data_IF_154469391019
#
_entry.id   IF_154469391019
#
_cell.length_a   1.000
_cell.length_b   1.000
_cell.length_c   1.000
_cell.angle_alpha   90.00
_cell.angle_beta   90.00
_cell.angle_gamma   90.00
#
_symmetry.space_group_name_H-M   'P 1'
#
loop_
_entity.id
_entity.type
_entity.pdbx_description
1 polymer ?
#
# COMPACT_ATOMS: atom_id res chain seq x y z
N UNK A 1 -41.28 -12.93 32.77
CA UNK A 1 -41.47 -12.81 31.07
C UNK A 1 -42.10 -11.52 30.55
N UNK A 2 -42.57 -10.66 31.32
CA UNK A 2 -43.12 -9.09 31.08
C UNK A 2 -42.25 -8.41 31.02
N UNK A 3 -40.89 -7.76 32.17
CA UNK A 3 -40.15 -6.96 32.34
C UNK A 3 -40.02 -6.67 30.81
N UNK A 4 -39.70 -7.04 30.22
CA UNK A 4 -38.93 -6.46 29.02
C UNK A 4 -40.04 -5.34 27.69
N UNK A 5 -41.00 -6.13 27.79
CA UNK A 5 -41.76 -4.77 27.52
C UNK A 5 -42.15 -3.38 27.97
N UNK A 6 -41.65 -3.07 28.41
CA UNK A 6 -41.33 -1.85 29.47
C UNK A 6 -39.99 -1.04 29.05
N UNK A 7 -39.03 -1.49 28.05
CA UNK A 7 -37.94 -1.42 27.77
C UNK A 7 -38.18 -0.05 27.19
N UNK A 8 -39.37 0.29 26.08
CA UNK A 8 -38.94 1.58 25.60
C UNK A 8 -39.97 2.62 26.26
N UNK A 9 -40.59 2.38 27.01
CA UNK A 9 -40.84 3.85 27.85
C UNK A 9 -40.19 3.92 29.21
N UNK A 10 -38.98 3.13 29.17
CA UNK A 10 -37.93 3.45 30.59
C UNK A 10 -37.00 4.58 29.82
N UNK A 11 -37.23 4.49 28.64
CA UNK A 11 -35.97 5.55 27.74
C UNK A 11 -35.98 7.08 28.55
N UNK A 12 -36.46 7.38 29.86
CA UNK A 12 -36.65 8.99 30.10
C UNK A 12 -35.63 8.91 30.93
N UNK A 13 -34.77 9.48 31.38
CA UNK A 13 -33.51 9.92 32.47
C UNK A 13 -33.46 9.03 33.85
N UNK A 14 -34.97 9.46 33.83
CA UNK A 14 -35.16 8.87 35.78
C UNK A 14 -34.99 7.29 35.90
N UNK A 15 -35.55 6.90 34.40
CA UNK A 15 -35.46 5.53 35.11
C UNK A 15 -34.52 4.89 34.11
N UNK A 16 -33.65 5.45 33.83
CA UNK A 16 -32.62 4.73 33.20
C UNK A 16 -31.84 3.55 33.89
N UNK A 17 -31.12 3.66 35.43
CA UNK A 17 -30.64 2.56 36.35
C UNK A 17 -32.08 1.42 36.04
N UNK A 18 -32.85 1.58 35.85
CA UNK A 18 -34.29 0.44 35.72
C UNK A 18 -34.17 -0.47 34.72
N UNK A 19 -33.89 0.63 33.48
CA UNK A 19 -34.04 -0.38 32.29
C UNK A 19 -32.46 -0.91 31.80
N UNK A 20 -30.99 -0.16 32.74
CA UNK A 20 -30.36 -1.10 32.46
C UNK A 20 -30.77 -2.67 33.09
N UNK A 21 -30.84 -2.39 34.39
CA UNK A 21 -31.14 -3.81 35.00
C UNK A 21 -31.64 -4.52 34.02
N UNK A 22 -32.82 -4.30 33.54
CA UNK A 22 -33.76 -5.29 33.03
C UNK A 22 -32.81 -5.38 31.47
N UNK A 23 -32.61 -4.29 30.71
CA UNK A 23 -31.49 -5.13 29.76
C UNK A 23 -30.29 -6.22 30.09
N UNK A 24 -29.17 -5.76 31.51
CA UNK A 24 -28.30 -6.82 31.87
C UNK A 24 -29.26 -8.39 32.29
N UNK A 25 -30.49 -8.03 32.56
CA UNK A 25 -31.05 -9.60 32.90
C UNK A 25 -31.34 -10.16 31.32
N UNK A 26 -31.90 -9.50 30.21
CA UNK A 26 -32.05 -9.99 29.23
C UNK A 26 -30.98 -10.76 28.94
N UNK A 27 -29.82 -9.58 27.88
CA UNK A 27 -28.80 -10.04 27.62
C UNK A 27 -27.87 -10.71 28.57
N UNK A 28 -27.81 -11.68 30.15
CA UNK A 28 -27.85 -12.63 30.36
C UNK A 28 -28.51 -13.94 30.30
N UNK A 29 -29.91 -13.48 30.06
CA UNK A 29 -30.98 -14.78 29.23
C UNK A 29 -30.37 -14.81 28.24
N UNK A 30 -30.00 -14.30 27.55
CA UNK A 30 -29.73 -14.89 25.82
C UNK A 30 -28.18 -15.16 25.83
N UNK A 31 -27.01 -14.84 26.60
CA UNK A 31 -26.00 -15.10 26.52
C UNK A 31 -25.97 -16.65 27.38
N UNK A 32 -26.75 -16.94 28.07
CA UNK A 32 -26.87 -18.32 28.94
C UNK A 32 -27.52 -19.03 28.04
N UNK A 33 -28.07 -18.66 26.80
CA UNK A 33 -29.36 -19.88 26.16
C UNK A 33 -30.20 -20.29 26.91
N UNK A 34 -30.76 -19.68 27.92
CA UNK A 34 -31.94 -19.58 28.61
C UNK A 34 -33.33 -19.82 27.79
N UNK A 35 -33.85 -21.00 27.89
CA UNK A 35 -35.43 -20.94 27.06
C UNK A 35 -36.21 -19.37 27.48
N UNK A 36 -36.98 -19.68 25.98
CA UNK A 36 -37.72 -18.54 25.60
C UNK A 36 -36.47 -17.14 25.53
N UNK A 37 -35.99 -16.90 25.07
CA UNK A 37 -34.83 -15.49 24.86
C UNK A 37 -35.10 -15.01 23.78
N UNK A 38 -35.78 -15.97 22.63
CA UNK A 38 -36.44 -15.34 21.82
C UNK A 38 -37.52 -14.03 21.98
N UNK A 39 -38.24 -14.61 22.40
CA UNK A 39 -39.17 -13.40 23.00
C UNK A 39 -38.73 -12.33 23.23
N UNK A 40 -37.08 -11.99 23.98
CA UNK A 40 -36.62 -10.85 24.53
C UNK A 40 -36.11 -9.86 23.71
N UNK A 41 -35.80 -10.44 21.82
CA UNK A 41 -35.16 -9.61 20.91
C UNK A 41 -35.98 -9.08 20.48
N UNK A 42 -37.07 -8.69 20.05
CA UNK A 42 -38.11 -7.72 19.61
C UNK A 42 -37.95 -5.99 20.52
N UNK A 43 -37.86 -6.15 21.43
CA UNK A 43 -37.17 -5.25 22.65
C UNK A 43 -35.92 -4.73 22.72
N UNK A 44 -35.21 -5.87 23.00
CA UNK A 44 -34.17 -5.68 23.59
C UNK A 44 -32.87 -5.15 22.53
N UNK A 45 -32.89 -5.68 21.25
CA UNK A 45 -32.00 -5.24 20.13
C UNK A 45 -32.23 -3.55 19.58
N UNK A 46 -33.11 -2.90 19.34
CA UNK A 46 -33.24 -1.44 19.31
C UNK A 46 -32.87 -0.43 20.58
N UNK A 47 -33.00 -1.10 21.88
CA UNK A 47 -32.59 -0.85 22.96
C UNK A 47 -31.04 -0.87 23.00
N UNK A 48 -30.61 -1.76 22.75
CA UNK A 48 -29.16 -1.67 22.60
C UNK A 48 -28.21 -0.61 21.32
N UNK A 49 -28.94 -0.71 20.32
CA UNK A 49 -28.57 -0.32 19.64
C UNK A 49 -28.92 1.34 19.48
N UNK A 50 -29.97 1.83 20.06
CA UNK A 50 -30.47 3.41 20.12
C UNK A 50 -29.44 3.80 21.21
N UNK A 51 -28.91 3.17 22.08
CA UNK A 51 -28.05 3.76 22.97
C UNK A 51 -26.40 3.37 22.41
N UNK A 52 -26.33 2.42 21.61
CA UNK A 52 -25.13 2.39 21.22
C UNK A 52 -24.55 3.46 20.39
N UNK A 53 -26.10 4.00 19.43
CA UNK A 53 -25.80 5.40 18.75
C UNK A 53 -25.88 6.43 19.52
N UNK A 54 -26.10 6.78 20.75
CA UNK A 54 -26.45 7.45 21.53
C UNK A 54 -24.97 8.61 21.76
N UNK A 55 -25.05 10.25 21.52
CA UNK A 55 -24.30 11.08 21.96
C UNK A 55 -23.77 10.74 23.42
N UNK A 56 -22.35 10.50 23.24
CA UNK A 56 -21.85 9.54 24.74
C UNK A 56 -21.67 8.15 24.40
N UNK A 57 -21.73 7.50 23.87
CA UNK A 57 -21.65 5.94 23.90
C UNK A 57 -20.69 5.45 24.47
N UNK A 58 -20.20 4.51 24.85
CA UNK A 58 -18.90 4.27 25.39
C UNK A 58 -18.95 2.73 24.19
N UNK A 59 -17.19 2.43 24.29
CA UNK A 59 -16.54 1.61 23.82
C UNK A 59 -17.82 0.17 24.48
N UNK A 60 -18.08 0.06 25.39
CA UNK A 60 -18.64 -1.04 26.81
C UNK A 60 -20.04 -1.15 25.93
N UNK A 61 -21.02 -0.16 25.05
CA UNK A 61 -21.96 -0.43 24.52
C UNK A 61 -22.20 -1.31 23.07
N UNK A 62 -21.24 -0.74 22.57
CA UNK A 62 -20.61 -1.73 21.66
C UNK A 62 -20.48 -3.19 21.74
N UNK A 63 -19.74 -3.41 22.68
CA UNK A 63 -19.37 -5.39 23.19
C UNK A 63 -21.21 -5.75 23.73
N UNK A 64 -21.58 -4.88 24.27
CA UNK A 64 -22.72 -5.64 24.72
C UNK A 64 -23.81 -5.85 23.71
N UNK A 65 -23.83 -4.85 22.43
CA UNK A 65 -24.72 -5.23 21.15
C UNK A 65 -23.86 -6.44 20.58
N UNK A 66 -22.40 -6.38 20.27
CA UNK A 66 -21.82 -7.77 19.90
C UNK A 66 -22.02 -8.96 20.76
N UNK A 67 -22.03 -9.14 21.96
CA UNK A 67 -22.14 -10.16 22.63
C UNK A 67 -23.89 -11.17 22.87
N UNK A 68 -24.75 -10.15 22.15
CA UNK A 68 -26.08 -10.93 21.81
C UNK A 68 -25.96 -10.82 20.49
N UNK A 69 -25.23 -10.82 19.67
CA UNK A 69 -25.13 -10.74 17.90
C UNK A 69 -26.18 -12.15 17.26
N UNK A 70 -25.83 -12.79 17.55
CA UNK A 70 -26.49 -14.37 17.21
C UNK A 70 -28.39 -14.11 17.11
N UNK A 71 -28.72 -13.05 18.17
CA UNK A 71 -29.95 -12.47 18.17
C UNK A 71 -30.76 -11.60 16.84
N UNK A 72 -29.96 -10.95 15.61
CA UNK A 72 -30.64 -10.64 15.13
C UNK A 72 -30.46 -11.60 14.25
N UNK A 73 -30.29 -12.57 14.09
CA UNK A 73 -30.33 -13.86 12.81
C UNK A 73 -31.86 -14.23 13.41
N UNK A 74 -32.56 -14.23 13.75
CA UNK A 74 -33.93 -14.12 14.24
C UNK A 74 -34.77 -13.60 13.29
N UNK A 75 -34.08 -12.27 13.30
CA UNK A 75 -35.30 -11.10 12.76
C UNK A 75 -35.51 -11.58 10.80
N UNK A 76 -36.73 -11.25 10.63
CA UNK A 76 -37.13 -11.34 9.32
C UNK A 76 -36.62 -10.21 8.28
N UNK A 77 -35.55 -10.30 7.65
CA UNK A 77 -35.33 -9.31 6.81
C UNK A 77 -36.06 -9.24 5.75
N UNK A 78 -36.96 -9.52 5.11
CA UNK A 78 -38.17 -9.56 4.45
C UNK A 78 -39.57 -8.89 4.66
N UNK A 79 -39.48 -8.89 6.43
CA UNK A 79 -40.92 -8.30 6.37
C UNK A 79 -39.84 -6.54 6.83
N UNK A 80 -40.92 -6.09 6.81
CA UNK A 80 -41.45 -4.20 6.81
C UNK A 80 -40.99 -3.84 8.13
N UNK A 81 -41.61 -4.52 9.13
CA UNK A 81 -41.44 -4.41 10.66
C UNK A 81 -39.99 -4.08 11.23
N UNK A 82 -39.39 -4.59 10.40
CA UNK A 82 -38.10 -4.05 11.03
C UNK A 82 -36.86 -3.13 10.06
N UNK A 83 -37.70 -2.39 9.60
CA UNK A 83 -37.35 -1.43 8.48
C UNK A 83 -36.37 -0.32 9.39
N UNK A 84 -37.42 0.04 10.53
CA UNK A 84 -35.95 1.00 11.45
C UNK A 84 -35.31 0.35 12.35
N UNK A 85 -35.32 -1.13 12.59
CA UNK A 85 -34.12 -2.01 12.98
C UNK A 85 -32.65 -2.08 12.13
N UNK A 86 -33.25 -2.03 10.30
CA UNK A 86 -32.08 -2.19 9.91
C UNK A 86 -31.60 -0.42 9.50
N UNK A 87 -32.19 0.23 9.44
CA UNK A 87 -31.60 1.78 9.82
C UNK A 87 -30.59 2.26 10.67
N UNK A 88 -30.70 1.84 12.07
CA UNK A 88 -30.28 1.30 13.08
C UNK A 88 -29.15 0.73 13.09
N UNK A 89 -29.19 -0.33 12.17
CA UNK A 89 -27.49 -1.20 11.87
C UNK A 89 -27.13 -0.85 10.75
N UNK A 90 -27.62 0.30 9.64
CA UNK A 90 -26.85 0.86 8.70
C UNK A 90 -26.04 1.86 9.67
N UNK A 91 -26.52 2.59 11.03
CA UNK A 91 -26.33 3.68 11.31
C UNK A 91 -24.94 3.14 12.15
N UNK A 92 -24.71 2.41 12.75
CA UNK A 92 -23.44 1.35 13.07
C UNK A 92 -22.58 1.33 12.23
N UNK A 93 -22.68 1.12 10.61
CA UNK A 93 -21.58 1.53 9.99
C UNK A 93 -20.59 2.31 9.48
N UNK A 94 -21.62 3.72 10.08
CA UNK A 94 -21.17 5.07 10.03
C UNK A 94 -20.25 5.57 11.27
N UNK A 95 -20.76 4.83 12.09
CA UNK A 95 -20.21 5.29 13.74
C UNK A 95 -19.15 4.80 14.41
N UNK A 96 -18.34 5.95 14.62
CA UNK A 96 -16.66 5.78 14.74
C UNK A 96 -16.66 4.71 15.75
N UNK A 97 -17.24 4.78 16.83
CA UNK A 97 -17.27 3.41 17.56
C UNK A 97 -17.04 2.07 17.19
N UNK A 98 -17.83 2.00 16.14
CA UNK A 98 -18.14 0.75 15.51
C UNK A 98 -17.07 0.42 14.42
N UNK A 99 -16.78 1.71 13.61
CA UNK A 99 -15.32 1.14 13.00
C UNK A 99 -13.96 1.88 13.63
N UNK A 100 -13.85 1.99 14.67
CA UNK A 100 -12.80 1.73 15.49
C UNK A 100 -12.27 1.30 16.36
N UNK A 101 -13.28 0.37 16.64
CA UNK A 101 -13.20 -0.83 17.53
C UNK A 101 -13.37 -1.89 17.06
N UNK A 102 -12.01 -3.26 17.81
CA UNK A 102 -12.10 -4.61 17.12
C UNK A 102 -13.61 -5.22 17.39
N UNK A 103 -13.97 -5.18 18.62
CA UNK A 103 -15.80 -5.89 18.65
C UNK A 103 -16.88 -5.28 17.66
N UNK A 104 -16.66 -3.97 17.49
CA UNK A 104 -17.29 -3.25 16.41
C UNK A 104 -17.18 -3.62 14.90
N UNK A 105 -15.95 -3.72 14.89
CA UNK A 105 -15.26 -4.50 13.44
C UNK A 105 -16.32 -6.05 13.25
N UNK A 106 -16.01 -6.89 14.28
CA UNK A 106 -16.44 -7.75 14.52
C UNK A 106 -18.05 -8.11 14.30
N UNK A 107 -18.84 -7.09 14.62
CA UNK A 107 -20.18 -6.62 14.53
C UNK A 107 -20.56 -6.98 13.31
N UNK A 108 -19.80 -5.38 12.64
CA UNK A 108 -19.72 -4.99 11.52
C UNK A 108 -19.81 -6.08 10.63
N UNK A 109 -18.34 -6.74 10.39
CA UNK A 109 -18.23 -7.78 9.80
C UNK A 109 -19.82 -9.11 9.95
N UNK A 110 -20.18 -9.46 10.94
CA UNK A 110 -21.45 -10.54 11.54
C UNK A 110 -22.35 -9.54 10.55
N UNK A 111 -22.73 -8.46 10.56
CA UNK A 111 -23.71 -8.20 9.93
C UNK A 111 -23.95 -8.68 8.43
N UNK A 112 -22.94 -8.88 7.66
CA UNK A 112 -22.57 -9.12 6.40
C UNK A 112 -23.16 -10.51 6.03
N UNK A 113 -23.48 -11.59 7.21
CA UNK A 113 -23.86 -12.78 7.47
C UNK A 113 -25.58 -13.03 7.81
N UNK A 114 -26.24 -12.36 7.55
CA UNK A 114 -27.59 -11.95 8.08
C UNK A 114 -28.51 -12.07 6.63
N UNK A 115 -28.12 -11.44 5.62
CA UNK A 115 -28.91 -11.59 4.60
C UNK A 115 -28.64 -10.88 3.13
N UNK A 116 -28.46 -11.51 2.12
CA UNK A 116 -27.88 -11.50 0.80
C UNK A 116 -28.66 -9.75 0.10
N UNK A 117 -29.67 -9.42 0.52
CA UNK A 117 -30.13 -8.26 0.12
C UNK A 117 -29.74 -7.30 1.05
N UNK A 118 -29.37 -7.12 2.21
CA UNK A 118 -28.82 -6.40 3.55
C UNK A 118 -27.18 -6.34 3.32
N UNK A 119 -26.34 -6.89 2.43
CA UNK A 119 -25.26 -7.13 2.30
C UNK A 119 -24.85 -5.56 0.91
N UNK A 120 -26.07 -5.74 0.37
CA UNK A 120 -26.24 -4.33 -0.80
C UNK A 120 -26.19 -3.04 -0.05
N UNK A 121 -27.01 -2.96 0.89
CA UNK A 121 -27.30 -1.75 1.80
C UNK A 121 -26.38 -1.13 2.63
N UNK A 122 -25.51 -2.57 3.39
CA UNK A 122 -24.07 -2.39 4.02
C UNK A 122 -22.60 -1.79 3.26
N UNK A 123 -23.23 -2.01 1.86
CA UNK A 123 -21.80 -1.97 1.05
C UNK A 123 -22.25 -0.28 0.56
N UNK A 124 -23.42 0.10 0.30
CA UNK A 124 -23.44 1.13 -0.47
C UNK A 124 -23.28 2.33 0.74
N UNK A 125 -23.62 1.79 1.95
CA UNK A 125 -23.37 2.60 3.24
C UNK A 125 -21.97 2.82 3.53
N UNK A 126 -21.16 1.82 3.30
CA UNK A 126 -19.26 1.82 3.18
C UNK A 126 -19.25 2.97 2.14
N UNK A 127 -19.71 2.62 0.99
CA UNK A 127 -19.01 3.37 -0.73
C UNK A 127 -19.34 4.91 -0.25
N UNK A 128 -20.72 5.05 0.35
CA UNK A 128 -20.84 6.70 0.20
C UNK A 128 -19.79 7.28 1.70
N UNK A 129 -18.87 6.56 2.00
CA UNK A 129 -18.33 7.23 3.07
C UNK A 129 -16.90 7.73 2.23
N UNK A 130 -16.34 6.41 1.45
CA UNK A 130 -14.90 6.33 0.92
C UNK A 130 -14.29 7.55 0.39
N UNK A 131 -15.36 9.05 0.27
CA UNK A 131 -14.89 9.96 -0.19
C UNK A 131 -14.07 10.88 0.48
N UNK A 132 -14.67 10.98 1.77
CA UNK A 132 -14.85 11.72 3.25
C UNK A 132 -14.07 11.80 3.96
N UNK A 133 -13.61 10.28 4.64
CA UNK A 133 -12.84 9.27 5.54
C UNK A 133 -11.99 8.35 5.21
N UNK A 134 -10.25 8.96 5.21
CA UNK A 134 -9.13 8.70 4.97
C UNK A 134 -8.78 7.45 6.04
N UNK A 135 -9.46 7.73 7.47
CA UNK A 135 -9.13 6.91 8.76
C UNK A 135 -9.47 5.81 8.89
N UNK A 136 -10.75 5.68 7.99
CA UNK A 136 -11.50 4.46 8.06
C UNK A 136 -11.52 3.34 7.37
N UNK A 137 -10.53 3.69 6.10
CA UNK A 137 -10.59 2.68 4.72
C UNK A 137 -10.56 1.15 5.01
N UNK A 138 -8.86 1.21 6.11
CA UNK A 138 -8.08 0.20 6.81
C UNK A 138 -9.14 -0.67 7.81
N UNK A 139 -10.42 -0.09 8.28
CA UNK A 139 -11.17 -0.49 9.15
C UNK A 139 -12.49 -1.24 8.32
N UNK A 140 -12.62 -0.49 7.08
CA UNK A 140 -13.61 -1.30 6.12
C UNK A 140 -12.95 -2.36 5.25
N UNK A 141 -11.48 -2.74 5.04
CA UNK A 141 -10.94 -3.32 4.63
C UNK A 141 -11.05 -4.79 5.46
N UNK A 142 -10.69 -4.68 6.88
CA UNK A 142 -10.89 -5.90 7.67
C UNK A 142 -12.54 -6.20 8.17
N UNK A 143 -13.45 -5.19 7.96
CA UNK A 143 -14.80 -5.93 7.88
C UNK A 143 -15.00 -6.71 6.88
N UNK A 144 -14.48 -6.43 5.60
CA UNK A 144 -14.89 -6.99 4.31
C UNK A 144 -13.83 -8.68 4.25
N UNK A 145 -12.82 -8.39 5.07
CA UNK A 145 -12.45 -9.60 4.97
C UNK A 145 -12.71 -10.77 5.99
N UNK A 146 -13.29 -10.08 7.46
CA UNK A 146 -13.89 -10.63 7.87
C UNK A 146 -15.09 -11.16 7.48
N UNK A 147 -15.93 -10.76 6.84
CA UNK A 147 -17.01 -11.00 6.41
C UNK A 147 -17.10 -11.79 5.15
N UNK A 148 -16.26 -11.51 3.87
CA UNK A 148 -16.00 -12.76 3.24
C UNK A 148 -15.39 -14.17 3.60
N UNK A 149 -13.89 -14.12 4.80
CA UNK A 149 -13.87 -15.19 5.35
C UNK A 149 -14.43 -16.25 6.04
N UNK A 150 -15.88 -15.73 6.83
CA UNK A 150 -16.49 -16.24 7.44
C UNK A 150 -18.36 -16.45 6.66
N UNK A 151 -18.28 -16.44 5.52
CA UNK A 151 -19.37 -16.11 4.55
C UNK A 151 -19.21 -17.35 4.17
N UNK A 152 -20.41 -18.33 3.86
CA UNK A 152 -20.70 -19.70 3.08
C UNK A 152 -21.63 -19.35 1.76
N UNK A 153 -21.67 -20.07 0.59
CA UNK A 153 -22.54 -19.79 -0.47
C UNK A 153 -23.34 -18.65 -1.33
N UNK A 154 -23.90 -18.60 -1.15
CA UNK A 154 -24.59 -17.28 -1.81
C UNK A 154 -24.27 -15.96 -1.43
N UNK A 155 -24.10 -15.89 -0.07
CA UNK A 155 -23.40 -14.78 0.83
C UNK A 155 -21.94 -14.39 0.44
N UNK A 156 -21.17 -15.49 0.14
CA UNK A 156 -19.38 -15.35 -0.36
C UNK A 156 -19.80 -15.05 -1.51
N UNK A 157 -20.27 -15.21 -2.70
CA UNK A 157 -20.57 -14.77 -3.98
C UNK A 157 -21.17 -13.38 -3.94
N UNK A 158 -21.94 -13.13 -3.29
CA UNK A 158 -22.62 -11.39 -3.27
C UNK A 158 -21.57 -10.22 -2.21
N UNK A 159 -20.71 -10.99 -1.73
CA UNK A 159 -19.30 -10.91 -0.96
C UNK A 159 -18.44 -10.22 -1.87
N UNK A 160 -18.14 -11.26 -2.83
CA UNK A 160 -17.20 -11.00 -3.75
C UNK A 160 -17.60 -10.36 -4.90
N UNK A 161 -18.73 -10.30 -5.57
CA UNK A 161 -19.19 -9.88 -6.45
C UNK A 161 -19.37 -8.38 -6.70
N UNK A 162 -20.77 -8.45 -5.64
CA UNK A 162 -21.40 -6.92 -5.06
C UNK A 162 -20.36 -6.30 -4.63
N UNK A 163 -19.16 -6.30 -3.90
CA UNK A 163 -18.63 -5.63 -2.64
C UNK A 163 -17.10 -5.43 -3.09
N UNK A 164 -16.30 -6.42 -3.17
CA UNK A 164 -15.07 -6.90 -3.69
C UNK A 164 -14.79 -6.26 -5.22
N UNK A 165 -15.27 -7.06 -6.15
CA UNK A 165 -15.64 -6.23 -7.98
C UNK A 165 -15.73 -5.57 -7.97
N UNK A 166 -16.62 -4.71 -6.71
CA UNK A 166 -17.27 -3.15 -7.32
C UNK A 166 -16.46 -2.55 -7.07
N UNK A 167 -15.51 -2.36 -6.21
CA UNK A 167 -14.47 -1.40 -5.63
C UNK A 167 -13.21 -1.69 -6.63
N UNK A 168 -13.12 -2.84 -7.13
CA UNK A 168 -11.41 -3.34 -7.65
C UNK A 168 -12.21 -2.58 -9.01
N UNK A 169 -13.63 -2.61 -9.97
CA UNK A 169 -13.93 -1.97 -10.83
C UNK A 169 -13.75 -0.29 -10.75
N UNK A 170 -14.43 0.54 -9.73
CA UNK A 170 -14.61 1.56 -9.23
C UNK A 170 -13.08 2.01 -8.79
N UNK A 171 -11.88 1.53 -7.95
CA UNK A 171 -10.82 1.27 -8.19
C UNK A 171 -9.40 2.37 -8.82
N UNK A 172 -10.10 0.92 -10.12
CA UNK A 172 -9.16 1.31 -11.36
C UNK A 172 -9.89 2.73 -12.13
N UNK A 173 -11.26 2.62 -12.36
CA UNK A 173 -12.16 3.59 -12.97
C UNK A 173 -12.23 5.18 -12.35
N UNK A 174 -11.29 5.12 -11.20
CA UNK A 174 -11.87 5.79 -10.31
C UNK A 174 -11.06 7.74 -11.16
N UNK A 175 -11.69 8.54 -11.45
CA UNK A 175 -11.37 9.98 -11.89
C UNK A 175 -10.79 10.40 -10.54
N UNK A 176 -11.06 10.41 -9.45
CA UNK A 176 -10.33 10.79 -8.34
C UNK A 176 -9.33 10.36 -7.56
N UNK A 177 -8.09 11.00 -7.42
CA UNK A 177 -6.83 10.28 -7.11
C UNK A 177 -7.49 9.85 -5.32
N UNK A 178 -8.21 10.42 -4.93
CA UNK A 178 -8.74 10.01 -3.05
C UNK A 178 -9.68 9.13 -3.25
N UNK A 179 -10.33 8.76 -4.19
CA UNK A 179 -11.11 7.37 -4.48
C UNK A 179 -10.52 6.73 -5.27
N UNK A 180 -8.88 6.40 -5.27
CA UNK A 180 -8.29 5.33 -5.81
C UNK A 180 -7.41 4.88 -4.72
N UNK A 181 -7.14 5.82 -4.09
CA UNK A 181 -6.49 5.17 -2.54
C UNK A 181 -7.38 4.75 -1.52
N UNK A 182 -8.45 5.15 -1.21
CA UNK A 182 -9.49 4.47 -0.63
C UNK A 182 -9.69 3.18 -0.82
N UNK A 183 -10.30 3.01 -2.64
CA UNK A 183 -10.82 1.76 -3.00
C UNK A 183 -8.88 1.03 -2.66
N UNK A 184 -7.87 1.20 -2.95
CA UNK A 184 -6.65 0.41 -2.58
C UNK A 184 -6.33 0.11 -1.01
N UNK A 185 -6.94 1.02 -0.20
CA UNK A 185 -6.60 1.05 1.42
C UNK A 185 -7.55 -0.60 1.58
N UNK A 186 -8.95 -0.19 1.20
CA UNK A 186 -10.08 -1.19 1.06
C UNK A 186 -9.19 -2.49 0.87
N UNK A 187 -9.12 -2.59 -0.14
CA UNK A 187 -8.37 -4.42 -1.22
C UNK A 187 -7.36 -4.92 -0.57
N UNK A 188 -6.42 -3.85 0.37
CA UNK A 188 -4.94 -4.19 0.52
C UNK A 188 -5.57 -4.80 1.64
N UNK A 189 -6.67 -5.06 2.14
CA UNK A 189 -6.52 -6.22 3.19
C UNK A 189 -7.11 -7.82 3.27
N UNK A 190 -7.27 -7.92 1.54
CA UNK A 190 -7.34 -9.16 0.75
C UNK A 190 -6.13 -9.34 0.35
N UNK A 191 -5.36 -8.44 -0.55
CA UNK A 191 -3.82 -8.28 -1.18
C UNK A 191 -2.84 -8.74 0.13
N UNK A 192 -2.90 -8.21 1.33
CA UNK A 192 -1.67 -8.55 2.11
C UNK A 192 -2.39 -10.15 3.04
N UNK A 193 -3.21 -10.38 3.06
CA UNK A 193 -3.47 -11.72 2.81
C UNK A 193 -3.46 -13.04 1.93
N UNK A 194 -2.95 -12.86 1.02
CA UNK A 194 -3.07 -13.64 -0.21
C UNK A 194 -2.53 -14.91 0.31
N UNK A 195 -1.88 -15.57 1.11
CA UNK A 195 -1.30 -16.76 1.90
C UNK A 195 -2.71 -17.80 2.79
N UNK A 196 -3.48 -16.51 2.73
CA UNK A 196 -4.73 -17.01 3.85
C UNK A 196 -5.44 -18.16 2.86
N UNK A 197 -5.97 -19.14 2.81
CA UNK A 197 -6.89 -20.20 1.55
C UNK A 197 -7.90 -19.46 0.79
N UNK A 198 -7.90 -19.86 -0.29
CA UNK A 198 -8.71 -18.97 -1.09
C UNK A 198 -8.69 -17.90 -1.51
N UNK A 199 -7.69 -17.24 -0.92
CA UNK A 199 -7.87 -15.97 -1.45
C UNK A 199 -7.42 -15.38 -2.68
N UNK A 200 -6.09 -15.82 -3.06
CA UNK A 200 -5.06 -15.81 -4.16
C UNK A 200 -6.18 -16.31 -5.41
N UNK A 201 -6.72 -17.39 -5.02
CA UNK A 201 -7.76 -17.78 -6.50
C UNK A 201 -8.94 -16.61 -6.55
N UNK A 202 -9.49 -16.20 -5.53
CA UNK A 202 -10.75 -15.07 -5.80
C UNK A 202 -10.62 -14.05 -6.08
N UNK A 203 -8.34 -13.10 -6.09
CA UNK A 203 -8.67 -11.89 -6.74
C UNK A 203 -7.77 -12.32 -7.97
N UNK A 204 -7.48 -13.57 -8.26
CA UNK A 204 -6.93 -13.82 -9.64
C UNK A 204 -8.63 -13.80 -10.43
N UNK A 205 -9.88 -14.23 -9.79
CA UNK A 205 -11.16 -14.49 -10.56
C UNK A 205 -11.87 -12.94 -10.50
N UNK A 206 -11.70 -12.61 -9.50
CA UNK A 206 -12.56 -10.76 -9.47
C UNK A 206 -11.75 -10.03 -10.62
N UNK A 207 -10.22 -10.07 -10.08
CA UNK A 207 -10.15 -9.17 -11.20
C UNK A 207 -9.74 -9.53 -12.66
N UNK A 208 -9.76 -10.75 -13.15
CA UNK A 208 -9.96 -11.02 -14.58
C UNK A 208 -10.88 -10.41 -15.21
N UNK A 209 -11.65 -9.72 -15.33
CA UNK A 209 -12.77 -9.19 -16.27
C UNK A 209 -12.66 -8.26 -16.16
N UNK A 210 -11.39 -6.87 -14.99
CA UNK A 210 -11.47 -5.82 -15.03
C UNK A 210 -10.28 -5.15 -15.58
N UNK A 211 -9.26 -6.16 -15.37
CA UNK A 211 -8.13 -5.92 -15.40
C UNK A 211 -7.29 -5.47 -16.67
N UNK A 212 -7.80 -6.32 -17.08
CA UNK A 212 -7.26 -6.81 -18.66
C UNK A 212 -7.68 -5.53 -19.97
N UNK A 213 -8.90 -5.00 -19.85
CA UNK A 213 -9.61 -4.21 -20.42
C UNK A 213 -9.14 -2.42 -19.86
N UNK A 214 -9.09 -2.63 -18.63
CA UNK A 214 -8.49 -1.27 -17.92
C UNK A 214 -6.98 -1.25 -18.56
N UNK A 215 -6.33 -2.27 -18.45
CA UNK A 215 -4.78 -1.70 -18.95
C UNK A 215 -4.62 -1.48 -20.19
N UNK A 216 -5.83 -1.46 -21.23
CA UNK A 216 -5.62 -1.08 -22.94
C UNK A 216 -6.64 0.21 -22.95
N UNK A 217 -7.16 0.52 -21.72
CA UNK A 217 -8.29 1.51 -21.62
C UNK A 217 -7.54 2.71 -22.66
N UNK A 218 -8.40 3.60 -23.62
CA UNK A 218 -8.24 4.90 -24.03
C UNK A 218 -7.55 6.07 -22.73
N UNK A 219 -8.27 5.42 -21.53
CA UNK A 219 -7.98 6.89 -20.44
C UNK A 219 -7.10 6.76 -20.05
N UNK A 220 -5.98 7.49 -19.80
CA UNK A 220 -4.46 7.13 -19.09
C UNK A 220 -4.65 7.21 -17.75
N UNK A 221 -5.45 7.87 -17.08
CA UNK A 221 -6.01 7.57 -15.83
C UNK A 221 -6.14 6.26 -15.16
N UNK A 222 -7.22 5.25 -15.98
CA UNK A 222 -7.75 3.97 -16.12
C UNK A 222 -6.38 3.16 -16.30
N UNK A 223 -5.45 3.47 -17.11
CA UNK A 223 -4.52 2.25 -17.29
C UNK A 223 -3.60 2.64 -15.99
N UNK A 224 -3.39 4.25 -16.12
CA UNK A 224 -2.50 4.13 -14.86
C UNK A 224 -3.06 3.00 -13.26
N UNK A 225 -4.50 3.62 -13.18
CA UNK A 225 -5.05 2.64 -11.86
C UNK A 225 -4.82 1.31 -12.08
N UNK A 226 -5.12 0.88 -13.50
CA UNK A 226 -4.72 -0.99 -13.02
C UNK A 226 -3.05 -1.24 -13.42
N UNK A 227 -2.37 -0.31 -13.64
CA UNK A 227 -0.79 -0.80 -13.93
C UNK A 227 -1.14 -1.02 -11.89
N UNK A 228 -1.48 -0.01 -11.40
CA UNK A 228 -1.05 -0.14 -9.88
C UNK A 228 -1.64 -1.23 -9.27
N UNK A 229 -2.81 -1.39 -9.60
CA UNK A 229 -3.85 -2.44 -8.79
C UNK A 229 -2.94 -3.66 -9.46
N UNK A 230 -2.68 -4.20 -11.00
CA UNK A 230 -1.65 -5.34 -11.29
C UNK A 230 -0.69 -5.79 -9.95
N UNK A 231 -0.08 -4.46 -10.37
CA UNK A 231 1.35 -4.26 -9.11
C UNK A 231 0.92 -4.72 -7.75
N UNK A 232 0.07 -4.16 -7.12
CA UNK A 232 -0.33 -4.74 -5.62
C UNK A 232 -0.92 -5.69 -5.76
N UNK A 233 -1.53 -6.42 -6.40
CA UNK A 233 -1.98 -7.72 -6.34
C UNK A 233 -1.20 -8.71 -6.89
N UNK A 234 0.13 -8.47 -7.17
CA UNK A 234 0.80 -9.29 -8.00
C UNK A 234 1.38 -10.52 -7.53
N UNK A 235 1.84 -11.72 -7.55
CA UNK A 235 1.32 -12.77 -9.05
C UNK A 235 0.00 -12.61 -8.48
N UNK A 236 -1.18 -13.03 -9.65
CA UNK A 236 -2.50 -12.74 -9.63
C UNK A 236 -2.57 -14.64 -10.08
N UNK A 237 -2.89 -15.54 -9.14
CA UNK A 237 -2.89 -16.84 -9.53
C UNK A 237 -3.89 -17.34 -9.31
N UNK A 238 -4.10 -18.73 -9.66
CA UNK A 238 -5.20 -19.10 -8.83
C UNK A 238 -3.40 -20.80 -8.83
N UNK A 239 -3.82 -20.86 -7.01
CA UNK A 239 -2.83 -21.95 -6.66
C UNK A 239 -2.96 -23.60 -6.75
N UNK A 240 -4.10 -23.93 -6.76
CA UNK A 240 -4.60 -25.16 -7.13
C UNK A 240 -4.70 -25.24 -8.74
N UNK A 241 -4.38 -24.52 -9.78
CA UNK A 241 -4.16 -24.73 -10.88
C UNK A 241 -3.00 -25.21 -11.38
N UNK A 242 -3.52 -26.08 -12.50
CA UNK A 242 -1.85 -26.86 -13.07
C UNK A 242 -0.94 -25.88 -13.45
N UNK A 243 0.40 -26.11 -13.10
CA UNK A 243 1.66 -25.88 -13.84
C UNK A 243 1.60 -24.90 -15.09
N UNK A 244 1.11 -25.60 -16.19
CA UNK A 244 1.01 -24.87 -17.39
C UNK A 244 0.18 -23.40 -17.30
N UNK A 245 -0.92 -23.97 -16.59
CA UNK A 245 -2.13 -22.59 -16.52
C UNK A 245 -1.63 -21.41 -15.95
N UNK A 246 -0.40 -22.00 -14.44
CA UNK A 246 0.03 -20.66 -13.72
C UNK A 246 1.10 -20.55 -14.63
N UNK A 247 2.14 -20.74 -15.34
CA UNK A 247 2.91 -20.33 -16.23
C UNK A 247 2.81 -19.36 -17.73
N UNK A 248 1.16 -19.91 -17.72
CA UNK A 248 0.57 -18.90 -18.92
C UNK A 248 -0.08 -17.83 -18.25
N UNK A 249 -0.42 -17.44 -16.91
CA UNK A 249 -0.81 -16.79 -16.21
C UNK A 249 -0.04 -15.33 -15.89
N UNK A 250 1.15 -16.21 -15.47
CA UNK A 250 2.27 -15.34 -15.24
C UNK A 250 3.20 -14.74 -16.68
N UNK A 251 3.06 -15.26 -17.59
CA UNK A 251 3.88 -14.49 -18.74
C UNK A 251 2.75 -13.56 -19.21
N UNK A 252 0.65 -13.90 -19.19
CA UNK A 252 0.66 -12.53 -19.75
C UNK A 252 0.52 -11.36 -18.65
N UNK A 253 1.14 -11.39 -17.46
CA UNK A 253 1.29 -10.28 -16.52
C UNK A 253 2.92 -10.20 -17.00
N UNK A 254 3.11 -10.54 -16.88
CA UNK A 254 4.64 -10.02 -17.66
C UNK A 254 4.45 -8.97 -18.88
N UNK A 255 3.99 -9.63 -19.53
CA UNK A 255 3.74 -8.95 -21.26
C UNK A 255 2.89 -7.45 -20.75
N UNK A 256 2.07 -7.63 -19.59
CA UNK A 256 1.76 -6.45 -19.59
C UNK A 256 2.47 -5.47 -18.52
N UNK A 257 2.66 -5.95 -18.27
CA UNK A 257 3.62 -4.94 -17.29
C UNK A 257 4.80 -4.73 -18.34
N UNK A 258 5.60 -5.66 -18.90
CA UNK A 258 6.33 -4.84 -20.75
C UNK A 258 5.93 -3.98 -21.20
N UNK A 259 4.39 -3.64 -21.66
CA UNK A 259 3.50 -3.27 -22.42
C UNK A 259 3.51 -1.73 -21.82
N UNK A 260 3.31 -1.50 -20.69
CA UNK A 260 2.77 -0.66 -19.88
C UNK A 260 4.19 0.41 -19.59
N UNK A 261 5.57 -0.06 -19.69
CA UNK A 261 6.94 0.34 -19.40
C UNK A 261 6.76 1.37 -21.14
N UNK A 262 6.10 0.72 -22.03
CA UNK A 262 5.70 1.28 -23.76
C UNK A 262 4.58 2.54 -23.73
N UNK A 263 3.92 2.34 -22.61
CA UNK A 263 2.56 3.63 -22.71
C UNK A 263 3.03 5.03 -22.97
N UNK A 264 2.21 5.80 -24.20
CA UNK A 264 2.67 6.97 -24.86
C UNK A 264 2.36 7.92 -23.55
N UNK A 265 2.11 8.03 -22.46
CA UNK A 265 1.46 8.74 -21.41
C UNK A 265 2.71 8.66 -20.42
N UNK A 266 3.62 9.24 -19.99
CA UNK A 266 4.89 9.53 -18.92
C UNK A 266 4.10 9.09 -17.79
N UNK A 267 2.68 9.60 -17.05
CA UNK A 267 2.51 9.23 -15.71
C UNK A 267 2.27 7.46 -15.84
N UNK A 268 1.66 7.00 -16.91
CA UNK A 268 1.54 5.88 -16.80
C UNK A 268 2.57 5.02 -16.67
N UNK A 269 3.72 5.34 -17.73
CA UNK A 269 5.78 4.93 -17.88
C UNK A 269 6.00 5.03 -16.00
N UNK A 270 5.83 5.90 -15.63
CA UNK A 270 6.02 6.38 -14.36
C UNK A 270 5.81 5.31 -13.14
N UNK A 271 4.56 4.85 -13.09
CA UNK A 271 3.95 3.66 -12.58
C UNK A 271 4.75 2.46 -13.10
N UNK A 272 4.21 2.02 -14.09
CA UNK A 272 4.82 0.83 -14.51
C UNK A 272 6.49 0.54 -14.47
N UNK A 273 8.17 1.86 -14.37
CA UNK A 273 8.90 1.44 -14.19
C UNK A 273 9.20 1.26 -12.33
N UNK A 274 8.14 2.26 -11.47
CA UNK A 274 8.42 1.67 -9.98
C UNK A 274 7.75 0.38 -9.84
N UNK A 275 6.27 -0.38 -10.99
CA UNK A 275 5.91 -1.56 -10.49
C UNK A 275 6.46 -2.78 -11.04
N UNK A 276 6.96 -2.31 -12.34
CA UNK A 276 8.51 -3.41 -12.66
C UNK A 276 9.67 -3.79 -11.53
N UNK A 277 10.08 -2.79 -10.89
CA UNK A 277 11.24 -2.64 -10.23
C UNK A 277 10.66 -3.66 -8.86
N UNK A 278 9.52 -3.10 -8.67
CA UNK A 278 9.11 -3.61 -7.55
C UNK A 278 8.49 -5.48 -7.42
N UNK A 279 7.92 -5.61 -8.88
CA UNK A 279 8.04 -7.13 -8.98
C UNK A 279 9.29 -7.53 -8.76
N UNK A 280 10.43 -7.08 -10.07
CA UNK A 280 11.79 -7.55 -9.60
C UNK A 280 12.05 -7.94 -8.60
N UNK A 281 12.21 -7.01 -8.11
CA UNK A 281 12.99 -6.74 -6.32
C UNK A 281 11.86 -7.51 -5.56
N UNK A 282 10.65 -7.81 -5.22
CA UNK A 282 10.24 -9.10 -4.62
C UNK A 282 10.02 -10.12 -5.03
N UNK A 283 10.08 -10.48 -5.81
CA UNK A 283 9.27 -11.87 -6.90
C UNK A 283 10.69 -12.73 -8.09
N UNK A 284 11.63 -11.95 -7.34
CA UNK A 284 12.92 -12.76 -9.03
C UNK A 284 13.07 -14.07 -9.05
N UNK A 285 12.56 -14.60 -7.73
CA UNK A 285 12.34 -16.20 -8.38
C UNK A 285 11.18 -16.67 -8.90
N UNK A 286 10.08 -16.03 -9.54
CA UNK A 286 9.17 -16.36 -9.91
C UNK A 286 9.29 -16.17 -11.26
N UNK A 287 10.23 -14.91 -12.07
CA UNK A 287 10.25 -14.52 -12.88
C UNK A 287 11.51 -15.03 -13.75
N UNK A 288 11.28 -15.41 -15.28
CA UNK A 288 11.92 -16.59 -15.84
C UNK A 288 13.73 -15.25 -16.06
N UNK A 289 14.54 -15.71 -16.53
CA UNK A 289 15.60 -15.05 -16.41
C UNK A 289 15.73 -14.32 -17.99
N UNK A 290 15.34 -14.87 -18.96
CA UNK A 290 15.04 -13.93 -20.24
C UNK A 290 13.89 -12.77 -19.91
N UNK A 291 13.51 -13.30 -19.09
CA UNK A 291 11.93 -12.10 -18.96
C UNK A 291 12.90 -10.93 -17.90
N UNK A 292 13.27 -11.49 -17.07
CA UNK A 292 14.07 -10.12 -15.80
C UNK A 292 15.08 -9.85 -16.76
N UNK A 293 15.70 -10.29 -17.70
CA UNK A 293 16.29 -9.28 -18.25
C UNK A 293 15.80 -8.65 -19.47
N UNK A 294 15.20 -8.72 -19.93
CA UNK A 294 14.12 -7.63 -21.20
C UNK A 294 13.60 -7.02 -20.26
N UNK A 295 13.08 -6.60 -18.95
CA UNK A 295 12.64 -5.86 -18.56
C UNK A 295 13.77 -4.50 -18.07
N UNK A 296 15.09 -5.07 -17.42
CA UNK A 296 16.27 -4.62 -16.43
C UNK A 296 16.66 -4.05 -17.91
N UNK A 297 16.83 -4.52 -19.01
CA UNK A 297 17.42 -3.50 -20.44
C UNK A 297 16.61 -2.44 -20.87
N UNK A 298 15.15 -3.35 -21.08
CA UNK A 298 14.39 -2.05 -21.54
C UNK A 298 14.43 -0.76 -20.31
N UNK A 299 14.20 -1.12 -19.10
CA UNK A 299 14.44 0.15 -18.17
C UNK A 299 15.82 0.92 -18.02
N UNK A 300 17.12 0.59 -18.15
CA UNK A 300 18.21 1.13 -18.12
C UNK A 300 18.84 1.59 -19.48
N UNK A 301 18.20 0.87 -20.97
CA UNK A 301 18.49 1.21 -21.88
C UNK A 301 17.21 2.24 -22.83
N UNK A 302 15.96 2.14 -22.56
CA UNK A 302 15.16 3.15 -23.33
C UNK A 302 14.49 4.02 -22.18
N UNK A 303 14.25 3.72 -20.93
CA UNK A 303 13.60 4.33 -19.97
C UNK A 303 13.84 5.37 -19.04
N UNK A 304 15.83 5.17 -18.59
CA UNK A 304 16.69 5.38 -18.39
C UNK A 304 17.05 7.07 -18.69
N UNK A 305 16.51 7.04 -20.44
CA UNK A 305 16.82 7.58 -21.36
C UNK A 305 15.80 8.41 -22.16
N UNK A 306 14.66 8.52 -21.35
CA UNK A 306 13.41 8.75 -21.91
C UNK A 306 13.44 10.44 -22.04
N UNK A 307 12.61 10.16 -23.81
CA UNK A 307 13.42 11.96 -24.23
C UNK A 307 11.76 12.65 -24.09
N UNK A 308 11.05 12.17 -23.42
CA UNK A 308 9.79 13.02 -23.64
C UNK A 308 9.58 13.28 -21.85
N UNK A 309 10.28 12.88 -20.91
CA UNK A 309 9.90 13.02 -19.15
C UNK A 309 11.18 12.49 -18.32
N UNK A 310 11.71 13.78 -18.03
CA UNK A 310 12.69 13.68 -16.66
C UNK A 310 12.55 12.73 -15.95
N UNK A 311 11.08 13.37 -15.31
CA UNK A 311 10.16 12.30 -13.89
C UNK A 311 10.26 10.71 -14.51
N UNK A 312 10.30 10.27 -16.19
CA UNK A 312 10.37 9.02 -15.91
C UNK A 312 11.72 8.09 -15.55
N UNK A 313 12.66 9.18 -16.01
CA UNK A 313 14.32 8.84 -16.14
C UNK A 313 14.47 8.66 -14.67
N UNK A 314 14.02 9.52 -13.63
CA UNK A 314 13.90 9.82 -12.28
C UNK A 314 13.44 8.45 -11.36
N UNK A 315 12.45 8.32 -12.29
CA UNK A 315 11.99 6.95 -11.77
C UNK A 315 12.23 6.06 -12.30
N UNK A 316 13.30 5.50 -13.01
CA UNK A 316 14.27 4.37 -13.21
C UNK A 316 15.17 4.08 -12.07
N UNK A 317 15.96 5.45 -11.78
CA UNK A 317 17.09 5.20 -10.62
C UNK A 317 16.13 5.01 -9.49
N UNK A 318 15.17 5.86 -9.24
CA UNK A 318 14.10 5.48 -7.68
C UNK A 318 13.78 4.24 -7.64
N UNK A 319 13.26 3.16 -8.94
CA UNK A 319 13.14 2.12 -8.76
C UNK A 319 14.31 0.84 -8.56
N UNK A 320 15.28 1.36 -9.31
CA UNK A 320 16.42 0.34 -9.33
C UNK A 320 17.38 0.27 -8.03
N UNK A 321 17.28 1.34 -6.93
CA UNK A 321 17.37 0.90 -5.68
C UNK A 321 16.60 0.24 -4.87
N UNK A 322 15.74 -0.16 -5.69
CA UNK A 322 14.83 -1.48 -4.49
C UNK A 322 14.86 -2.52 -5.41
N UNK A 323 15.68 -2.74 -6.61
CA UNK A 323 15.94 -4.03 -6.93
C UNK A 323 17.18 -4.45 -6.82
N UNK A 324 18.37 -3.23 -6.53
CA UNK A 324 19.26 -3.59 -5.71
C UNK A 324 19.54 -4.29 -4.46
N UNK A 325 18.19 -4.45 -3.62
CA UNK A 325 17.84 -4.70 -2.01
C UNK A 325 17.86 -6.28 -2.38
N UNK A 326 17.57 -6.56 -4.01
CA UNK A 326 17.54 -8.32 -4.43
C UNK A 326 19.25 -8.89 -4.87
N UNK A 327 19.73 -9.24 -3.46
CA UNK A 327 21.08 -9.48 -4.21
C UNK A 327 21.29 -10.50 -5.41
N UNK A 328 20.12 -11.20 -5.84
CA UNK A 328 19.79 -12.26 -6.94
C UNK A 328 20.04 -11.70 -8.06
N UNK A 329 19.69 -10.47 -7.90
CA UNK A 329 19.56 -9.58 -9.33
C UNK A 329 21.01 -8.71 -10.25
N UNK A 330 22.00 -8.83 -8.83
CA UNK A 330 23.47 -7.81 -8.66
C UNK A 330 23.83 -8.74 -10.32
N UNK A 331 24.43 -10.09 -10.48
CA UNK A 331 24.96 -10.47 -11.66
C UNK A 331 24.38 -10.09 -12.91
N UNK A 332 23.03 -9.49 -13.08
CA UNK A 332 22.56 -8.98 -14.67
C UNK A 332 22.53 -7.42 -14.53
N UNK A 333 22.38 -7.28 -12.99
CA UNK A 333 22.20 -5.26 -13.32
C UNK A 333 23.75 -4.71 -13.67
N UNK A 334 24.66 -5.49 -12.82
CA UNK A 334 26.40 -5.10 -12.81
C UNK A 334 26.15 -4.54 -14.33
N UNK A 335 26.84 -5.43 -15.16
CA UNK A 335 26.86 -5.02 -16.61
C UNK A 335 25.83 -4.11 -17.73
N UNK A 336 24.90 -4.17 -17.05
CA UNK A 336 23.97 -2.79 -17.66
C UNK A 336 24.02 -1.37 -17.26
N UNK A 337 24.19 -1.37 -15.68
CA UNK A 337 24.98 0.08 -14.97
C UNK A 337 25.57 1.36 -15.81
N UNK A 338 26.59 0.75 -16.29
CA UNK A 338 26.91 1.76 -17.13
C UNK A 338 26.74 2.88 -17.94
N UNK A 339 25.54 2.23 -19.00
CA UNK A 339 24.66 2.33 -19.75
C UNK A 339 23.51 3.66 -19.38
N UNK A 340 24.11 3.95 -17.63
CA UNK A 340 23.43 5.04 -17.17
C UNK A 340 24.21 6.17 -17.09
N UNK A 341 25.61 5.99 -16.96
CA UNK A 341 26.66 7.17 -17.22
C UNK A 341 26.74 8.48 -17.32
N UNK A 342 26.14 8.26 -18.34
CA UNK A 342 25.52 9.86 -19.45
C UNK A 342 24.99 10.90 -18.20
N UNK A 343 23.94 10.02 -17.64
CA UNK A 343 22.49 10.90 -17.04
C UNK A 343 23.21 11.55 -15.89
N UNK A 344 24.67 10.82 -15.66
CA UNK A 344 24.83 11.74 -14.24
C UNK A 344 25.12 13.31 -14.95
N UNK A 345 24.74 13.62 -16.15
CA UNK A 345 25.29 15.10 -16.46
C UNK A 345 23.54 15.38 -17.61
N UNK A 346 22.82 14.63 -16.78
CA UNK A 346 21.30 15.11 -16.93
C UNK A 346 20.86 16.34 -17.21
N UNK A 347 20.25 17.02 -18.10
CA UNK A 347 19.79 18.97 -17.88
C UNK A 347 19.00 18.76 -16.58
N UNK A 348 18.16 17.87 -16.18
CA UNK A 348 17.05 17.87 -15.14
C UNK A 348 18.00 17.57 -13.60
N UNK A 349 17.97 18.53 -13.10
CA UNK A 349 18.66 18.36 -11.37
C UNK A 349 17.80 17.23 -10.69
N UNK A 350 16.62 17.05 -10.76
CA UNK A 350 15.71 15.96 -10.11
C UNK A 350 16.48 14.19 -10.57
N UNK A 351 17.00 14.33 -12.07
CA UNK A 351 17.63 12.95 -12.78
C UNK A 351 18.86 13.12 -12.15
N UNK A 352 19.62 14.07 -11.82
CA UNK A 352 21.17 14.27 -11.48
C UNK A 352 21.20 13.98 -10.24
N UNK A 353 20.49 14.39 -9.21
CA UNK A 353 20.12 13.79 -7.70
C UNK A 353 19.57 12.16 -7.68
N UNK A 354 18.40 11.93 -8.59
CA UNK A 354 18.09 10.66 -8.51
C UNK A 354 19.23 9.23 -8.63
N UNK A 355 19.69 10.03 -9.45
CA UNK A 355 21.04 8.65 -10.13
C UNK A 355 22.02 8.85 -8.89
N UNK A 356 22.66 10.19 -8.69
CA UNK A 356 23.50 9.99 -7.63
C UNK A 356 22.96 9.08 -6.30
N UNK A 357 21.54 9.52 -5.97
CA UNK A 357 21.66 8.32 -4.67
C UNK A 357 21.44 6.72 -5.38
N UNK A 358 21.36 6.59 -6.72
CA UNK A 358 21.55 5.14 -6.40
C UNK A 358 22.90 4.60 -6.97
N UNK A 359 24.03 5.77 -7.42
CA UNK A 359 25.43 5.72 -6.79
C UNK A 359 25.67 5.16 -6.05
N UNK A 360 25.27 5.92 -4.51
CA UNK A 360 25.34 5.96 -3.05
C UNK A 360 24.92 4.72 -2.77
N UNK A 361 23.64 3.67 -3.04
CA UNK A 361 23.15 2.32 -3.37
C UNK A 361 24.27 1.39 -3.63
N UNK A 362 24.84 1.75 -4.93
CA UNK A 362 25.70 0.58 -5.29
C UNK A 362 26.93 0.91 -5.10
N UNK A 363 27.53 1.66 -4.10
CA UNK A 363 28.87 1.67 -3.09
C UNK A 363 28.50 0.98 -2.41
N UNK A 364 27.34 0.62 -1.48
CA UNK A 364 27.03 -0.28 -0.57
C UNK A 364 26.85 -1.86 -1.24
N UNK A 365 27.14 -2.09 -2.26
CA UNK A 365 26.53 -3.57 -2.93
C UNK A 365 28.19 -4.09 -2.88
N UNK A 366 28.55 -5.08 -2.24
CA UNK A 366 29.88 -5.55 -2.38
C UNK A 366 30.41 -6.10 -3.69
N UNK A 367 29.29 -6.28 -4.49
CA UNK A 367 29.77 -6.76 -5.93
C UNK A 367 29.89 -6.01 -7.27
N UNK A 368 29.95 -4.71 -6.76
CA UNK A 368 29.70 -3.57 -7.92
C UNK A 368 30.16 -2.27 -6.64
N UNK A 369 31.18 -1.25 -7.93
CA UNK A 369 31.82 -0.82 -7.69
C UNK A 369 31.28 0.75 -8.61
N UNK A 370 30.97 2.07 -7.91
CA UNK A 370 30.37 2.80 -8.32
C UNK A 370 31.01 3.41 -9.05
N UNK A 371 32.30 3.18 -9.31
CA UNK A 371 33.09 3.45 -10.27
C UNK A 371 33.76 2.85 -11.65
N UNK A 372 33.26 1.60 -11.66
CA UNK A 372 32.63 0.66 -12.83
C UNK A 372 31.63 0.96 -13.65
N UNK A 373 30.47 2.26 -12.86
CA UNK A 373 29.19 2.23 -13.25
C UNK A 373 29.59 3.93 -14.18
N UNK A 374 30.16 4.86 -13.19
CA UNK A 374 30.39 6.41 -13.89
C UNK A 374 32.21 6.26 -12.85
N UNK A 375 32.58 6.99 -14.36
CA UNK A 375 34.45 6.84 -14.44
C UNK A 375 34.36 8.17 -13.37
N UNK A 376 35.59 8.51 -12.24
CA UNK A 376 35.69 9.11 -11.40
C UNK A 376 35.88 10.48 -11.95
N UNK A 377 36.38 10.51 -12.90
CA UNK A 377 36.77 12.48 -13.78
C UNK A 377 34.85 12.96 -13.75
N UNK A 378 33.63 11.73 -14.18
CA UNK A 378 33.06 12.29 -14.48
C UNK A 378 32.35 12.97 -13.53
N UNK A 379 32.37 12.09 -12.06
CA UNK A 379 31.60 12.55 -10.66
C UNK A 379 32.16 13.87 -10.40
N UNK A 380 33.10 14.29 -10.50
CA UNK A 380 34.27 15.51 -10.22
C UNK A 380 33.99 16.15 -10.81
N UNK A 381 34.20 16.43 -11.91
CA UNK A 381 33.77 17.36 -13.37
C UNK A 381 31.67 17.64 -12.49
N UNK A 382 31.10 16.50 -12.27
CA UNK A 382 29.54 16.98 -12.02
C UNK A 382 29.91 17.49 -10.71
N UNK A 383 30.15 17.52 -9.71
CA UNK A 383 30.30 18.13 -8.48
C UNK A 383 30.75 19.25 -8.51
N UNK A 384 31.58 19.87 -9.02
CA UNK A 384 32.20 21.26 -9.62
C UNK A 384 30.97 22.02 -9.96
N UNK A 385 30.69 21.38 -11.45
CA UNK A 385 29.34 21.88 -11.92
C UNK A 385 28.13 22.12 -10.99
N UNK A 386 27.75 21.47 -10.34
CA UNK A 386 26.48 21.84 -9.49
C UNK A 386 26.66 22.01 -7.73
N UNK A 387 27.92 22.70 -7.96
CA UNK A 387 28.14 23.55 -6.52
C UNK A 387 27.28 24.43 -6.12
N UNK A 388 26.46 24.30 -6.54
CA UNK A 388 25.34 25.57 -5.78
C UNK A 388 23.90 24.82 -5.68
N UNK A 389 24.01 23.58 -6.04
CA UNK A 389 22.77 22.27 -5.82
C UNK A 389 23.26 21.42 -4.63
N UNK A 390 22.41 21.73 -3.35
CA UNK A 390 23.01 20.87 -2.32
C UNK A 390 22.32 19.50 -2.52
N UNK A 391 20.80 19.50 -3.63
CA UNK A 391 20.34 17.87 -3.75
C UNK A 391 21.52 16.92 -3.97
N UNK A 392 22.37 17.71 -4.83
CA UNK A 392 23.48 17.06 -5.55
C UNK A 392 24.53 16.76 -5.36
N UNK A 393 25.45 18.24 -4.44
CA UNK A 393 26.41 18.00 -4.10
C UNK A 393 26.80 17.62 -2.70
N UNK A 394 25.90 17.58 -2.11
CA UNK A 394 25.76 17.16 -0.64
C UNK A 394 26.37 15.10 -0.91
N UNK A 395 24.81 14.87 -1.11
CA UNK A 395 24.67 13.11 -1.38
C UNK A 395 26.30 12.70 -2.54
N UNK A 396 27.00 13.61 -3.40
CA UNK A 396 27.99 12.98 -4.34
C UNK A 396 29.27 13.62 -3.17
N UNK A 397 29.72 14.17 -2.42
CA UNK A 397 30.38 14.31 -1.50
C UNK A 397 30.82 13.07 -0.40
N UNK A 398 29.11 12.73 0.06
CA UNK A 398 29.17 11.29 0.72
C UNK A 398 30.04 10.46 0.26
N UNK A 399 29.45 10.27 -1.10
CA UNK A 399 30.14 9.54 -1.67
C UNK A 399 31.69 9.10 -2.14
N UNK A 400 32.54 10.21 -2.13
CA UNK A 400 33.24 10.06 -2.27
C UNK A 400 34.46 10.20 -0.82
N UNK A 401 33.56 10.47 -0.53
CA UNK A 401 34.57 10.61 1.21
C UNK A 401 35.00 9.75 1.64
N UNK A 402 34.63 8.36 1.27
CA UNK A 402 35.66 7.04 2.03
C UNK A 402 36.95 6.88 0.95
N UNK A 403 36.70 7.74 -0.11
CA UNK A 403 38.13 7.89 -1.20
C UNK A 403 38.60 8.99 -1.19
N UNK A 404 38.70 10.50 -0.39
CA UNK A 404 39.54 11.30 -0.58
C UNK A 404 39.18 12.16 0.71
N UNK A 405 38.55 11.25 2.01
CA UNK A 405 38.37 12.03 3.06
C UNK A 405 37.90 10.25 4.35
N UNK A 406 38.63 9.25 4.21
CA UNK A 406 38.77 8.35 5.13
C UNK A 406 38.68 8.80 6.35
N UNK A 407 37.58 7.67 7.29
CA UNK A 407 37.82 8.17 8.13
C UNK A 407 38.23 6.74 8.69
N UNK A 408 38.83 6.85 10.11
CA UNK A 408 39.72 5.54 10.82
C UNK A 408 41.08 5.58 10.52
N UNK A 409 41.59 6.09 9.55
CA UNK A 409 42.58 6.13 8.73
C UNK A 409 44.13 6.91 9.43
N UNK A 410 45.31 6.47 9.44
CA UNK A 410 46.25 7.37 9.76
C UNK A 410 46.07 8.73 9.35
N UNK A 411 46.18 10.01 10.19
CA UNK A 411 46.43 11.44 9.33
C UNK A 411 47.84 11.67 8.57
N UNK A 412 48.54 10.90 8.44
CA UNK A 412 49.37 10.87 6.79
C UNK A 412 48.70 10.74 5.71
N UNK A 413 48.36 9.56 5.81
CA UNK A 413 47.31 8.93 4.41
C UNK A 413 46.13 10.17 4.36
N UNK A 414 45.20 10.34 5.14
CA UNK A 414 43.99 11.06 5.05
C UNK A 414 44.50 12.77 4.58
N UNK A 415 45.60 12.91 4.37
CA UNK A 415 46.96 14.45 4.28
C UNK A 415 46.97 14.21 2.59
N UNK A 416 47.29 13.01 2.86
CA UNK A 416 47.98 12.49 1.36
C UNK A 416 46.57 12.61 0.45
N UNK A 417 45.45 11.67 0.95
CA UNK A 417 44.50 11.62 0.22
C UNK A 417 43.67 13.09 -0.43
N UNK A 418 43.69 13.64 0.70
CA UNK A 418 42.97 15.10 0.81
C UNK A 418 44.04 16.10 -0.12
N UNK A 419 45.20 16.27 -0.34
CA UNK A 419 45.78 17.06 -1.56
C UNK A 419 46.11 16.13 -2.71
N UNK A 420 45.66 15.07 -3.31
CA UNK A 420 45.07 14.54 -4.16
C UNK A 420 44.28 14.81 -4.21
N UNK A 421 42.94 14.90 -4.55
CA UNK A 421 42.18 15.60 -4.31
C UNK A 421 41.97 17.02 -4.53
N UNK A 422 42.91 17.50 -4.05
CA UNK A 422 43.25 19.13 -4.16
C UNK A 422 43.86 19.71 -5.64
N UNK A 423 44.71 18.67 -5.55
CA UNK A 423 45.83 19.09 -6.82
C UNK A 423 45.24 18.36 -8.05
N UNK A 424 44.30 17.62 -8.01
CA UNK A 424 44.36 16.59 -9.58
C UNK A 424 42.66 17.37 -9.82
N UNK A 425 41.82 17.67 -8.77
CA UNK A 425 40.43 18.55 -9.08
C UNK A 425 39.94 19.43 -8.16
N UNK A 426 40.81 20.46 -8.01
CA UNK A 426 40.57 21.98 -7.67
C UNK A 426 39.18 22.26 -7.63
N UNK A 427 38.37 22.86 -8.21
CA UNK A 427 37.02 23.01 -8.42
C UNK A 427 36.41 21.95 -7.78
N UNK A 428 36.36 20.65 -7.92
CA UNK A 428 35.61 19.79 -7.34
C UNK A 428 35.92 19.79 -5.25
N UNK A 429 37.12 19.77 -5.75
CA UNK A 429 37.64 19.84 -4.19
C UNK A 429 37.36 20.79 -2.95
N UNK A 430 37.30 22.28 -3.87
CA UNK A 430 36.84 23.11 -3.24
C UNK A 430 35.42 22.82 -2.63
N UNK A 431 34.33 22.32 -3.62
CA UNK A 431 32.45 21.68 -3.05
C UNK A 431 32.52 20.75 -2.46
N UNK A 432 33.51 19.40 -2.45
CA UNK A 432 33.74 18.29 -1.31
C UNK A 432 34.18 18.70 -0.33
N UNK A 433 34.81 19.63 -0.13
CA UNK A 433 35.58 19.64 1.40
C UNK A 433 34.68 20.99 2.33
N UNK A 434 33.41 22.03 1.55
CA UNK A 434 32.56 22.52 1.69
C UNK A 434 31.29 21.84 2.22
N UNK A 435 30.87 21.05 1.66
CA UNK A 435 30.44 19.82 2.00
C UNK A 435 30.55 18.33 2.85
N UNK A 436 31.76 18.21 3.56
CA UNK A 436 32.39 17.52 4.14
C UNK A 436 31.70 17.33 5.77
N UNK A 437 31.46 18.50 6.12
CA UNK A 437 30.69 18.61 7.49
C UNK A 437 29.56 18.06 7.38
N UNK A 438 29.10 17.95 6.23
CA UNK A 438 27.58 17.62 6.49
C UNK A 438 27.52 15.89 7.03
N UNK A 439 28.27 15.25 6.44
CA UNK A 439 28.80 13.60 6.44
C UNK A 439 29.96 13.07 7.66
N UNK A 440 30.41 13.76 8.19
CA UNK A 440 31.84 13.61 9.14
C UNK A 440 31.41 14.95 10.40
N UNK A 441 32.32 14.00 11.86
CA UNK A 441 32.48 14.99 12.71
C UNK A 441 33.57 15.89 12.46
N UNK A 442 32.58 17.13 13.11
CA UNK A 442 33.17 18.59 13.18
C UNK A 442 34.61 18.49 13.25
N UNK A 443 35.36 17.78 14.66
CA UNK A 443 36.46 17.33 14.80
C UNK A 443 37.59 17.21 13.79
N UNK A 444 36.79 16.08 13.24
CA UNK A 444 37.47 15.50 11.91
C UNK A 444 37.84 16.57 10.77
N UNK A 445 36.51 17.39 10.69
CA UNK A 445 37.43 18.18 9.11
C UNK A 445 37.90 19.67 10.11
N UNK A 446 38.18 19.34 11.04
CA UNK A 446 38.94 20.59 11.90
C UNK A 446 40.27 20.20 11.58
N UNK A 447 40.30 19.08 12.12
CA UNK A 447 41.92 18.35 12.21
C UNK A 447 42.50 18.53 11.02
N UNK A 448 41.70 18.13 9.92
CA UNK A 448 42.30 18.18 8.16
C UNK A 448 42.42 19.81 7.87
N UNK A 449 41.76 20.64 8.54
CA UNK A 449 42.07 21.79 8.32
C UNK A 449 43.73 22.51 9.01
N UNK A 450 43.61 21.61 9.98
CA UNK A 450 45.02 22.19 11.06
C UNK A 450 46.24 21.25 10.48
N UNK A 451 45.66 20.52 8.92
CA UNK A 451 46.94 19.32 8.78
C UNK A 451 47.53 19.93 7.00
N UNK A 452 46.59 20.43 6.46
CA UNK A 452 46.62 21.52 4.92
C UNK A 452 47.15 22.86 5.86
#
# INVERSE_FOLDING_TARGET
TGMHNVLFYLMVREAAACQMSIMKACERWWTQARAGREGLVVQLLPTLLMRSLEEGAAPGDVKRVYAVRSAFELLDFEDESIDSLKELLLRCVIHPLYVSRADGRRFLAFLFSLHPTFVDDLHDTIKNQMPSTRRVHAAYGEVYFKAWRNSEGELTLKIERGCVQDLMHRGVHASLPAMFAATRQVLAAFINEKRSRGVDEMLDRLYEPILWRSLAAANPTVRRNAATALVDAFPLQNPEAARPVVDASLQKQFDALGALLSDPVPNVRVVAVHGVCKVLGVFWELIPAATAHALLARLVGELAHDVRSSAVRAAVFEGLDYVLDCGLSHPMLKPLLPALAPLLHDRSERVRAAFVALLQRVSKVRSIRFFDVVHIDHVMARLAMDADVPAVASPMTELLLPSYFPQGVGGSEQLKRAVKCLTRYPAAALVFFRHAHDHTDVAAVAKLGLML
#
